data_IF_637040152440
#
_entry.id   IF_637040152440
#
_cell.length_a   1.000
_cell.length_b   1.000
_cell.length_c   1.000
_cell.angle_alpha   90.00
_cell.angle_beta   90.00
_cell.angle_gamma   90.00
#
_symmetry.space_group_name_H-M   'P 1'
#
loop_
_entity.id
_entity.type
_entity.pdbx_description
1 polymer ?
#
# COMPACT_ATOMS: atom_id res chain seq x y z
N UNK A 1 29.72 -60.03 -18.78
CA UNK A 1 28.16 -61.86 -19.45
C UNK A 1 28.14 -62.67 -18.40
N UNK A 2 26.84 -63.35 -17.93
CA UNK A 2 26.28 -63.43 -18.94
C UNK A 2 25.25 -63.83 -17.44
N UNK A 3 23.86 -62.98 -17.04
CA UNK A 3 22.30 -63.26 -17.44
C UNK A 3 21.14 -64.38 -17.07
N UNK A 4 20.10 -64.03 -16.17
CA UNK A 4 18.90 -64.90 -16.50
C UNK A 4 18.08 -64.72 -15.64
N UNK A 5 16.87 -64.14 -16.20
CA UNK A 5 15.54 -64.55 -16.95
C UNK A 5 14.66 -65.19 -15.62
N UNK A 6 13.36 -63.81 -15.80
CA UNK A 6 12.27 -63.95 -14.93
C UNK A 6 10.97 -65.52 -15.52
N UNK A 7 10.12 -65.81 -14.00
CA UNK A 7 9.26 -64.70 -13.76
C UNK A 7 8.13 -65.13 -12.39
N UNK A 8 7.13 -64.31 -12.77
CA UNK A 8 5.49 -63.95 -11.94
C UNK A 8 5.32 -64.33 -10.35
N UNK A 9 5.10 -63.04 -9.94
CA UNK A 9 3.66 -63.32 -8.80
C UNK A 9 3.18 -64.07 -8.25
N UNK A 10 3.55 -64.05 -6.42
CA UNK A 10 2.12 -63.87 -5.53
C UNK A 10 2.21 -63.05 -3.89
N UNK A 11 1.10 -62.64 -3.19
CA UNK A 11 1.06 -62.42 -2.21
C UNK A 11 1.79 -62.39 -1.05
N UNK A 12 1.76 -61.45 -0.16
CA UNK A 12 1.77 -61.66 0.96
C UNK A 12 3.62 -60.97 1.53
N UNK A 13 3.91 -60.00 1.60
CA UNK A 13 4.79 -59.61 2.95
C UNK A 13 4.15 -58.11 3.25
N UNK A 14 4.11 -58.05 4.34
CA UNK A 14 4.17 -56.68 4.84
C UNK A 14 4.78 -55.53 5.47
N UNK A 15 4.14 -54.18 5.60
CA UNK A 15 5.30 -53.41 5.95
C UNK A 15 4.86 -52.15 5.74
N UNK A 16 3.44 -51.90 5.19
CA UNK A 16 2.54 -50.80 5.42
C UNK A 16 1.67 -51.42 6.42
N UNK A 17 1.76 -50.76 7.94
CA UNK A 17 0.07 -51.15 8.24
C UNK A 17 -1.05 -49.51 7.53
N UNK A 18 -2.00 -50.38 6.96
CA UNK A 18 -2.79 -49.08 7.00
C UNK A 18 -3.69 -49.25 8.07
N UNK A 19 -3.56 -48.42 8.78
CA UNK A 19 -4.82 -48.17 9.68
C UNK A 19 -5.98 -48.27 9.22
N UNK A 20 -6.80 -49.68 9.43
CA UNK A 20 -8.17 -49.92 9.22
C UNK A 20 -8.75 -49.46 9.95
N UNK A 21 -8.90 -48.08 10.56
CA UNK A 21 -9.74 -47.66 11.02
C UNK A 21 -10.95 -47.12 10.04
N UNK A 22 -11.81 -47.95 10.41
CA UNK A 22 -12.86 -47.78 10.85
C UNK A 22 -13.89 -46.90 11.27
N UNK A 23 -14.07 -45.34 10.29
CA UNK A 23 -14.66 -44.48 10.69
C UNK A 23 -15.65 -44.29 9.92
N UNK A 24 -16.73 -45.62 9.94
CA UNK A 24 -18.19 -45.56 9.24
C UNK A 24 -18.92 -44.63 10.09
N UNK A 25 -18.47 -43.70 10.53
CA UNK A 25 -18.94 -42.48 11.37
C UNK A 25 -20.12 -41.95 10.21
N UNK A 26 -21.31 -42.54 10.13
CA UNK A 26 -22.12 -41.48 9.53
C UNK A 26 -22.30 -39.90 9.31
N UNK A 27 -21.16 -39.34 8.43
CA UNK A 27 -21.25 -38.17 7.82
C UNK A 27 -22.47 -37.87 7.06
N UNK A 28 -23.31 -37.18 7.72
CA UNK A 28 -24.36 -36.80 7.13
C UNK A 28 -24.49 -35.96 5.85
N UNK A 29 -25.14 -35.97 4.89
CA UNK A 29 -24.99 -35.58 3.53
C UNK A 29 -24.36 -33.99 3.43
N UNK A 30 -23.98 -33.27 4.33
CA UNK A 30 -23.14 -31.72 4.37
C UNK A 30 -21.32 -32.06 4.43
N UNK A 31 -20.87 -32.53 5.38
CA UNK A 31 -19.65 -32.06 6.22
C UNK A 31 -18.18 -32.55 5.92
N UNK A 32 -18.20 -33.43 4.86
CA UNK A 32 -16.44 -33.64 4.79
C UNK A 32 -15.74 -31.98 3.71
N UNK A 33 -16.32 -31.33 3.53
CA UNK A 33 -15.84 -30.34 2.80
C UNK A 33 -15.46 -28.90 3.71
N UNK A 34 -16.38 -28.82 4.47
CA UNK A 34 -16.14 -27.63 5.57
C UNK A 34 -14.87 -27.75 6.40
N UNK A 35 -15.29 -28.67 6.81
CA UNK A 35 -13.98 -29.12 7.79
C UNK A 35 -12.56 -29.39 7.36
N UNK A 36 -12.48 -29.46 6.19
CA UNK A 36 -11.11 -29.82 5.32
C UNK A 36 -10.69 -27.94 4.72
N UNK A 37 -11.59 -27.39 4.62
CA UNK A 37 -11.86 -25.85 4.30
C UNK A 37 -11.18 -25.39 5.83
N UNK A 38 -11.45 -25.05 7.20
CA UNK A 38 -11.01 -24.76 7.90
C UNK A 38 -9.84 -25.14 8.45
N UNK A 39 -9.56 -26.75 8.15
CA UNK A 39 -7.70 -26.72 8.55
C UNK A 39 -6.96 -25.83 7.49
N UNK A 40 -7.71 -25.90 6.37
CA UNK A 40 -6.53 -25.62 5.28
C UNK A 40 -6.78 -23.82 5.42
N UNK A 41 -7.55 -23.20 6.26
CA UNK A 41 -7.63 -21.75 6.40
C UNK A 41 -6.77 -21.63 7.71
N UNK A 42 -6.94 -22.52 8.24
CA UNK A 42 -6.02 -22.38 9.63
C UNK A 42 -4.16 -22.80 9.72
N UNK A 43 -4.19 -23.26 9.22
CA UNK A 43 -2.75 -24.10 8.59
C UNK A 43 -1.91 -22.76 7.92
N UNK A 44 -2.93 -22.18 6.39
CA UNK A 44 -2.45 -21.16 5.75
C UNK A 44 -2.37 -19.92 6.40
N UNK A 45 -3.03 -19.10 7.14
CA UNK A 45 -2.80 -18.10 7.55
C UNK A 45 -1.70 -17.76 8.61
N UNK A 46 -1.14 -18.76 9.25
CA UNK A 46 0.33 -17.99 9.61
C UNK A 46 1.35 -18.29 9.08
N UNK A 47 1.75 -19.10 7.27
CA UNK A 47 2.90 -18.90 6.92
C UNK A 47 2.40 -17.73 5.56
N UNK A 48 1.08 -17.64 5.57
CA UNK A 48 0.70 -16.95 4.50
C UNK A 48 1.24 -15.20 4.79
N UNK A 49 0.98 -14.60 5.88
CA UNK A 49 1.37 -13.55 6.29
C UNK A 49 2.76 -13.58 6.42
N UNK A 50 3.22 -14.56 7.33
CA UNK A 50 5.27 -14.95 7.31
C UNK A 50 5.46 -14.25 5.71
N UNK A 51 5.02 -15.20 5.13
CA UNK A 51 5.77 -15.28 3.79
C UNK A 51 5.27 -13.57 2.71
N UNK A 52 3.94 -13.41 2.80
CA UNK A 52 3.80 -11.84 1.84
C UNK A 52 4.30 -10.79 3.07
N UNK A 53 4.86 -10.95 4.06
CA UNK A 53 5.57 -10.12 4.91
C UNK A 53 7.01 -10.32 4.41
N UNK A 54 7.67 -11.34 4.01
CA UNK A 54 9.07 -11.24 3.36
C UNK A 54 9.15 -11.02 2.37
N UNK A 55 8.33 -11.65 1.50
CA UNK A 55 8.10 -11.58 0.11
C UNK A 55 7.59 -10.30 -0.66
N UNK A 56 6.89 -9.01 0.07
CA UNK A 56 6.55 -7.68 -0.63
C UNK A 56 7.53 -7.04 0.32
N UNK A 57 7.82 -7.06 1.09
CA UNK A 57 8.23 -6.06 2.43
C UNK A 57 10.24 -6.53 2.36
N UNK A 58 10.86 -7.03 2.04
CA UNK A 58 12.21 -7.71 1.54
C UNK A 58 13.05 -7.69 2.87
N UNK A 59 12.46 -7.11 4.04
CA UNK A 59 12.84 -6.68 5.45
C UNK A 59 12.84 -7.32 6.88
N UNK A 60 13.61 -8.11 7.16
CA UNK A 60 13.77 -8.68 8.57
C UNK A 60 12.87 -8.59 9.47
N UNK A 61 11.55 -9.15 9.97
CA UNK A 61 11.29 -8.13 11.23
C UNK A 61 11.78 -7.80 12.18
N UNK A 62 12.82 -8.42 12.57
CA UNK A 62 13.63 -8.07 14.01
C UNK A 62 14.80 -6.95 13.57
N UNK A 63 14.86 -6.27 12.43
CA UNK A 63 15.32 -5.06 12.20
C UNK A 63 14.54 -3.41 11.58
N UNK A 64 13.30 -3.61 12.48
CA UNK A 64 12.96 -2.40 12.59
C UNK A 64 13.15 -1.50 13.80
N UNK A 65 14.29 -1.00 13.74
CA UNK A 65 14.70 0.21 14.40
C UNK A 65 14.00 1.39 14.76
N UNK A 66 13.26 1.55 15.93
CA UNK A 66 12.90 3.11 16.34
C UNK A 66 11.46 3.36 15.44
N UNK A 67 10.27 3.02 15.86
CA UNK A 67 8.82 3.16 15.80
C UNK A 67 8.22 4.52 15.40
N UNK A 68 9.71 5.53 15.63
CA UNK A 68 9.68 6.84 16.01
C UNK A 68 10.13 7.63 15.00
N UNK A 69 11.15 6.80 14.12
CA UNK A 69 12.07 7.53 13.14
C UNK A 69 10.79 8.18 11.75
N UNK A 70 10.02 7.19 11.49
CA UNK A 70 9.57 7.38 10.10
C UNK A 70 8.44 8.90 10.86
N UNK A 71 8.05 8.59 11.65
CA UNK A 71 6.77 9.37 11.94
C UNK A 71 7.21 10.56 11.99
N UNK A 72 8.12 11.07 12.51
CA UNK A 72 9.16 12.53 12.82
C UNK A 72 9.50 12.67 11.55
N UNK A 73 9.69 12.36 10.47
CA UNK A 73 10.31 12.54 9.30
C UNK A 73 8.92 12.69 8.55
N UNK A 74 8.12 12.45 8.38
CA UNK A 74 6.54 12.88 7.95
C UNK A 74 6.29 14.21 8.13
N UNK A 75 6.25 14.58 9.85
CA UNK A 75 5.84 15.84 10.75
C UNK A 75 6.92 16.59 10.23
N UNK A 76 8.12 16.76 9.99
CA UNK A 76 9.32 17.60 9.30
C UNK A 76 8.98 17.87 7.91
N UNK A 77 8.45 17.03 6.99
CA UNK A 77 8.17 17.32 5.57
C UNK A 77 7.07 17.80 5.58
N UNK A 78 5.89 18.06 6.34
CA UNK A 78 4.36 18.36 6.61
C UNK A 78 4.90 20.12 7.38
N UNK A 79 5.66 19.99 8.15
CA UNK A 79 6.04 21.44 8.78
C UNK A 79 6.26 22.18 7.42
N UNK A 80 7.64 21.59 7.25
CA UNK A 80 8.46 22.03 5.94
C UNK A 80 7.47 23.01 4.68
N UNK A 81 6.49 22.18 4.52
CA UNK A 81 5.41 22.58 3.15
C UNK A 81 4.26 23.43 3.65
N UNK A 82 4.00 23.43 5.00
CA UNK A 82 3.33 24.71 5.68
C UNK A 82 4.37 25.65 5.99
N UNK A 83 5.35 25.82 5.90
CA UNK A 83 5.74 26.82 5.98
C UNK A 83 6.12 27.41 4.70
N UNK A 84 6.88 26.84 3.55
CA UNK A 84 6.42 27.27 2.24
C UNK A 84 5.11 28.00 1.90
N UNK A 85 4.15 27.75 2.30
CA UNK A 85 2.91 28.17 1.76
C UNK A 85 2.19 28.96 2.63
N UNK A 86 2.78 29.67 3.60
CA UNK A 86 2.70 30.71 4.95
C UNK A 86 3.59 31.56 4.80
N UNK A 87 5.14 31.52 4.09
CA UNK A 87 5.42 32.52 4.02
C UNK A 87 4.88 33.82 3.54
N UNK A 88 4.42 34.00 2.73
CA UNK A 88 4.30 34.81 1.86
C UNK A 88 3.33 36.04 2.47
N UNK A 89 2.39 35.54 2.78
CA UNK A 89 1.17 35.84 4.31
C UNK A 89 1.58 36.49 5.32
N UNK A 90 3.43 36.06 5.58
CA UNK A 90 3.95 37.03 7.02
C UNK A 90 4.78 38.95 6.15
N UNK A 91 4.99 38.36 5.30
CA UNK A 91 5.80 39.42 4.69
C UNK A 91 4.63 40.64 3.95
N UNK A 92 3.29 40.55 3.95
CA UNK A 92 2.41 41.29 3.68
C UNK A 92 0.99 41.48 4.12
N UNK A 93 0.62 42.33 4.44
CA UNK A 93 -1.16 42.40 4.54
C UNK A 93 -1.76 43.40 3.46
N UNK A 94 -3.09 42.37 2.86
CA UNK A 94 -4.05 43.19 2.33
C UNK A 94 -3.76 42.83 0.73
N UNK A 95 -4.20 43.28 -0.53
CA UNK A 95 -4.44 42.38 -1.65
C UNK A 95 -3.61 42.26 -2.50
N UNK A 96 -2.20 43.19 -2.05
CA UNK A 96 -0.92 42.87 -2.49
C UNK A 96 -0.26 41.20 -2.24
N UNK A 97 -0.58 41.14 -0.82
CA UNK A 97 -0.27 40.11 -0.38
C UNK A 97 -0.74 38.76 -0.64
N UNK A 98 -1.97 38.70 -1.14
CA UNK A 98 -2.83 37.64 -1.75
C UNK A 98 -2.35 37.59 -2.74
N UNK A 99 -2.15 37.89 -3.36
CA UNK A 99 -1.50 38.02 -4.72
C UNK A 99 0.36 37.53 -4.69
N UNK A 100 1.28 38.03 -3.95
CA UNK A 100 1.98 37.26 -3.76
C UNK A 100 1.85 35.90 -3.35
N UNK A 101 0.94 35.36 -2.42
CA UNK A 101 0.67 34.10 -1.60
C UNK A 101 0.40 33.23 -2.90
N UNK A 102 -0.84 33.65 -4.07
CA UNK A 102 -1.26 33.12 -4.82
C UNK A 102 -0.06 32.45 -6.04
N UNK A 103 0.66 33.76 -6.32
CA UNK A 103 2.44 33.44 -6.85
C UNK A 103 3.38 32.61 -6.63
N UNK A 104 3.58 32.67 -5.39
CA UNK A 104 4.35 31.76 -4.81
C UNK A 104 3.71 30.28 -4.80
N UNK A 105 2.68 29.73 -4.05
CA UNK A 105 1.93 29.13 -4.68
C UNK A 105 2.14 28.12 -5.83
N UNK A 106 1.87 29.13 -6.65
CA UNK A 106 1.92 28.35 -8.56
C UNK A 106 3.41 28.52 -8.47
N UNK A 107 4.11 28.80 -7.80
CA UNK A 107 5.74 28.45 -8.47
C UNK A 107 6.61 27.34 -7.69
N UNK A 108 5.77 26.78 -6.63
CA UNK A 108 5.77 26.16 -5.59
C UNK A 108 5.09 24.45 -6.29
N UNK A 109 3.92 24.81 -6.74
CA UNK A 109 3.66 23.80 -8.33
C UNK A 109 3.85 23.50 -8.94
N UNK A 110 4.51 24.36 -9.70
CA UNK A 110 5.49 24.15 -10.65
C UNK A 110 6.77 23.60 -10.50
N UNK A 111 7.66 24.33 -9.25
CA UNK A 111 8.87 23.48 -9.12
C UNK A 111 8.48 22.09 -8.75
N UNK A 112 7.55 21.58 -7.80
CA UNK A 112 7.24 20.10 -7.26
C UNK A 112 7.06 19.40 -8.51
N UNK A 113 6.18 20.00 -9.40
CA UNK A 113 5.97 19.23 -11.00
C UNK A 113 7.35 19.17 -12.27
N UNK A 114 8.12 20.17 -11.78
CA UNK A 114 8.90 20.29 -12.72
C UNK A 114 10.03 19.23 -12.55
N UNK A 115 10.27 18.76 -10.81
CA UNK A 115 11.39 18.29 -10.01
C UNK A 115 10.62 16.43 -9.81
N UNK A 116 9.17 16.29 -10.40
CA UNK A 116 9.22 14.67 -10.33
C UNK A 116 9.29 14.71 -12.02
N UNK A 117 8.90 15.58 -13.40
CA UNK A 117 9.30 15.56 -14.43
C UNK A 117 10.49 14.99 -14.81
N UNK A 118 11.22 15.75 -13.88
CA UNK A 118 13.37 15.52 -14.09
C UNK A 118 13.23 13.95 -13.89
N UNK A 119 13.01 13.48 -12.76
CA UNK A 119 13.30 12.45 -12.33
C UNK A 119 12.83 11.24 -13.49
N UNK A 120 11.31 11.16 -13.91
CA UNK A 120 10.26 10.79 -15.01
C UNK A 120 11.01 10.81 -16.05
N UNK A 121 11.95 11.41 -16.71
CA UNK A 121 12.82 11.64 -17.81
C UNK A 121 11.26 12.32 -19.03
N UNK A 122 9.96 12.75 -18.34
CA UNK A 122 9.16 13.22 -19.06
C UNK A 122 9.39 14.57 -19.38
N UNK A 123 10.54 15.15 -19.36
CA UNK A 123 10.69 16.78 -19.37
C UNK A 123 10.04 17.74 -18.55
N UNK A 124 10.96 18.71 -17.09
CA UNK A 124 10.64 19.50 -16.66
C UNK A 124 9.37 20.06 -16.62
N UNK A 125 9.05 20.92 -18.03
CA UNK A 125 7.50 21.85 -18.23
C UNK A 125 6.60 21.40 -18.10
N UNK A 126 6.62 20.30 -19.18
CA UNK A 126 4.97 19.45 -19.39
C UNK A 126 4.49 18.92 -17.86
N UNK A 127 5.72 18.68 -17.21
CA UNK A 127 4.90 17.69 -15.80
C UNK A 127 4.81 19.41 -14.94
N UNK A 128 5.56 20.07 -15.10
CA UNK A 128 5.45 20.96 -14.19
C UNK A 128 4.42 21.57 -14.34
N UNK A 129 3.75 21.99 -16.03
CA UNK A 129 2.85 23.13 -16.34
C UNK A 129 1.45 22.05 -16.13
N UNK A 130 1.02 20.85 -15.89
CA UNK A 130 0.47 19.77 -15.50
C UNK A 130 -0.03 19.50 -14.18
N UNK A 131 1.40 19.77 -13.61
CA UNK A 131 0.57 19.75 -12.12
C UNK A 131 0.28 20.87 -11.64
N UNK A 132 0.46 21.93 -11.82
CA UNK A 132 -0.06 23.32 -12.26
C UNK A 132 -1.41 23.43 -12.58
N UNK A 133 -2.27 23.15 -13.22
CA UNK A 133 -3.28 22.71 -13.95
C UNK A 133 -4.30 21.80 -12.75
N UNK A 134 -3.51 20.71 -12.85
CA UNK A 134 -4.41 19.76 -12.06
C UNK A 134 -4.21 20.27 -10.33
N UNK A 135 -3.38 20.86 -9.67
CA UNK A 135 -3.41 21.23 -8.41
C UNK A 135 -4.08 22.47 -8.31
N UNK A 136 -3.64 23.27 -8.92
CA UNK A 136 -4.59 24.53 -9.27
C UNK A 136 -6.03 24.62 -9.61
N UNK A 137 -6.43 23.60 -10.09
CA UNK A 137 -7.91 23.13 -10.27
C UNK A 137 -8.37 22.85 -8.82
N UNK A 138 -7.91 21.86 -7.98
CA UNK A 138 -7.70 21.30 -6.98
C UNK A 138 -8.24 22.63 -5.86
N UNK A 139 -7.14 23.56 -5.76
CA UNK A 139 -7.27 24.16 -5.02
C UNK A 139 -8.20 25.07 -4.98
N UNK A 140 -8.52 25.63 -6.31
CA UNK A 140 -10.22 26.57 -6.95
C UNK A 140 -11.22 26.26 -6.51
N UNK A 141 -11.65 24.52 -6.74
CA UNK A 141 -12.38 23.48 -6.08
C UNK A 141 -12.82 23.59 -4.58
N UNK A 142 -11.46 23.20 -3.80
CA UNK A 142 -11.43 23.44 -2.33
C UNK A 142 -11.75 24.64 -2.00
N UNK A 143 -11.41 25.97 -2.44
CA UNK A 143 -11.62 27.27 -1.95
C UNK A 143 -13.19 27.73 -2.03
N UNK A 144 -14.08 27.30 -3.56
CA UNK A 144 -15.12 27.09 -3.32
C UNK A 144 -16.05 26.65 -2.77
N UNK A 145 -16.28 25.22 -2.34
CA UNK A 145 -16.22 24.66 -1.48
C UNK A 145 -16.71 25.12 0.12
N UNK A 146 -15.45 25.53 0.68
CA UNK A 146 -15.56 26.30 1.77
C UNK A 146 -16.05 27.86 2.00
N UNK A 147 -16.22 28.65 0.79
CA UNK A 147 -16.75 29.72 0.94
C UNK A 147 -18.39 28.93 1.08
N UNK A 148 -19.30 28.21 -0.17
CA UNK A 148 -20.33 28.03 0.04
C UNK A 148 -20.51 27.56 1.32
N UNK A 149 -19.74 26.73 2.08
CA UNK A 149 -20.10 26.22 3.76
C UNK A 149 -20.48 27.30 4.25
N UNK A 150 -18.88 28.64 4.23
CA UNK A 150 -19.22 29.16 5.18
C UNK A 150 -20.39 30.61 5.01
N UNK A 151 -21.00 30.33 3.58
CA UNK A 151 -22.08 31.14 3.46
C UNK A 151 -23.47 30.47 4.06
N UNK A 152 -23.74 29.18 3.89
CA UNK A 152 -24.41 28.75 4.72
C UNK A 152 -24.96 28.56 6.27
N UNK A 153 -23.58 28.96 6.91
CA UNK A 153 -23.10 29.05 8.32
C UNK A 153 -24.03 30.00 8.77
N UNK A 154 -23.45 31.52 7.47
CA UNK A 154 -23.61 32.75 8.17
C UNK A 154 -25.14 32.99 8.30
N UNK A 155 -25.96 32.26 7.51
CA UNK A 155 -27.57 32.36 7.68
C UNK A 155 -28.35 31.78 8.82
#
# INVERSE_FOLDING_TARGET
>A
MTTSKRPTATTTDPGIAAPSHEYSHNIGPGDPILLRDRYLTEQRSFTLLDTTARAELGRDPDERGSSWSPAMSILVWFTLSAVVMVLPNIFGSGTAASSLAIASAGVALFAVGAAIGQLDSRGAMRSGTRLLLIGGAAVLLVFVLGHLAAASTAG
#
